data_IF_139578465231
#
_entry.id   IF_139578465231
#
_cell.length_a   1.000
_cell.length_b   1.000
_cell.length_c   1.000
_cell.angle_alpha   90.00
_cell.angle_beta   90.00
_cell.angle_gamma   90.00
#
_symmetry.space_group_name_H-M   'P 1'
#
loop_
_entity.id
_entity.type
_entity.pdbx_description
1 polymer ?
#
# COMPACT_ATOMS: atom_id res chain seq x y z
N UNK A 1 17.33 -6.32 3.91
CA UNK A 1 16.39 -7.07 4.19
C UNK A 1 16.45 -7.74 3.94
N UNK A 2 16.79 -9.08 2.96
CA UNK A 2 17.27 -10.56 2.91
C UNK A 2 17.74 -10.91 3.92
N UNK A 3 18.25 -10.17 4.68
CA UNK A 3 19.12 -10.81 6.32
C UNK A 3 18.16 -10.97 7.39
N UNK A 4 16.69 -9.93 6.88
CA UNK A 4 15.76 -9.66 8.17
C UNK A 4 14.51 -10.71 8.22
N UNK A 5 15.00 -11.35 7.10
CA UNK A 5 13.96 -12.62 6.84
C UNK A 5 12.41 -11.93 6.28
N UNK A 6 12.66 -10.53 4.79
CA UNK A 6 11.42 -9.83 4.77
C UNK A 6 10.96 -10.92 3.64
N UNK A 7 10.11 -11.50 3.16
CA UNK A 7 9.38 -12.42 1.88
C UNK A 7 8.92 -11.30 0.94
N UNK A 8 8.64 -10.15 1.04
CA UNK A 8 7.66 -9.42 -0.09
C UNK A 8 8.73 -7.89 0.14
N UNK A 9 8.21 -7.29 -0.86
CA UNK A 9 8.67 -5.67 -1.44
C UNK A 9 7.66 -5.38 -2.08
N UNK A 10 6.85 -4.13 -1.48
CA UNK A 10 5.64 -3.49 -2.28
C UNK A 10 6.34 -2.24 -2.78
N UNK A 11 6.12 -2.00 -4.01
CA UNK A 11 6.11 -0.51 -4.53
C UNK A 11 4.81 0.17 -5.13
N UNK A 12 5.00 1.13 -5.43
CA UNK A 12 3.86 1.91 -5.49
C UNK A 12 3.56 1.59 -7.06
N UNK A 13 4.67 1.68 -8.17
CA UNK A 13 4.45 1.60 -9.54
C UNK A 13 5.46 0.52 -10.12
N UNK A 14 5.39 0.84 -11.61
CA UNK A 14 6.00 -0.64 -11.83
C UNK A 14 7.73 -0.53 -12.43
N UNK A 15 7.78 1.54 -12.38
CA UNK A 15 9.36 1.45 -12.74
C UNK A 15 9.74 1.77 -11.34
N UNK A 16 9.23 1.66 -9.93
CA UNK A 16 10.33 1.49 -8.65
C UNK A 16 10.80 0.25 -9.11
N UNK A 17 9.65 -1.02 -9.15
CA UNK A 17 9.94 -2.26 -9.27
C UNK A 17 11.34 -2.91 -10.10
N UNK A 18 11.38 -1.86 -11.47
CA UNK A 18 12.17 -1.83 -12.52
C UNK A 18 13.40 -1.83 -11.62
N UNK A 19 13.37 -0.37 -11.20
CA UNK A 19 14.82 -0.01 -11.07
C UNK A 19 15.44 -0.85 -9.65
N UNK A 20 14.33 -1.58 -8.75
CA UNK A 20 14.93 -2.27 -7.78
C UNK A 20 15.73 -3.87 -8.49
N UNK A 21 14.94 -4.40 -9.90
CA UNK A 21 15.58 -5.68 -10.43
C UNK A 21 17.16 -5.46 -11.28
N UNK A 22 17.12 -4.03 -11.82
CA UNK A 22 18.56 -3.66 -12.38
C UNK A 22 19.45 -3.44 -10.97
N UNK A 23 19.19 -3.35 -10.09
CA UNK A 23 20.20 -3.04 -8.81
C UNK A 23 20.29 -4.50 -8.27
N UNK A 24 19.87 -5.73 -9.15
CA UNK A 24 20.28 -6.93 -8.45
C UNK A 24 19.27 -7.85 -7.25
N UNK A 25 17.62 -6.63 -6.54
CA UNK A 25 16.85 -7.08 -6.26
C UNK A 25 16.09 -8.56 -6.73
N UNK A 26 16.11 -9.50 -6.28
CA UNK A 26 15.95 -10.77 -6.44
C UNK A 26 14.26 -11.33 -5.80
N UNK A 27 14.10 -10.65 -5.18
CA UNK A 27 12.74 -11.08 -4.19
C UNK A 27 12.11 -10.46 -4.79
N UNK A 28 10.58 -11.60 -4.40
CA UNK A 28 9.30 -11.30 -4.80
C UNK A 28 9.03 -9.48 -4.69
N UNK A 29 8.27 -8.69 -5.76
CA UNK A 29 7.92 -7.44 -5.56
C UNK A 29 6.70 -7.13 -6.12
N UNK A 30 5.98 -6.58 -5.23
CA UNK A 30 4.46 -6.60 -5.41
C UNK A 30 4.45 -5.21 -6.08
N UNK A 31 3.50 -4.92 -7.43
CA UNK A 31 3.13 -3.57 -7.56
C UNK A 31 1.66 -3.08 -7.16
N UNK A 32 1.57 -1.98 -6.39
CA UNK A 32 0.65 -1.63 -5.52
C UNK A 32 -0.99 -0.88 -6.49
N UNK A 33 -0.29 -0.18 -7.41
CA UNK A 33 -0.87 0.58 -8.81
C UNK A 33 -0.25 0.09 -10.10
N UNK A 34 -0.97 -1.50 -10.46
CA UNK A 34 -0.49 -1.84 -11.55
C UNK A 34 -1.57 -1.48 -12.49
N UNK A 35 -1.15 -0.84 -13.69
CA UNK A 35 -1.92 -0.63 -14.76
C UNK A 35 -1.49 -1.45 -15.99
N UNK A 36 -3.04 -1.54 -16.93
CA UNK A 36 -2.39 -2.21 -18.38
C UNK A 36 -1.36 -2.03 -18.77
N UNK A 37 -1.05 -0.25 -19.31
CA UNK A 37 0.16 -0.50 -19.76
C UNK A 37 1.57 -0.58 -19.59
N UNK A 38 1.37 -1.39 -18.08
CA UNK A 38 2.77 -1.31 -17.46
C UNK A 38 3.09 -3.07 -17.08
N UNK A 39 2.09 -4.27 -17.87
CA UNK A 39 1.72 -5.62 -17.78
C UNK A 39 3.02 -6.13 -18.31
N UNK A 40 3.26 -5.38 -19.64
CA UNK A 40 4.39 -6.00 -20.49
C UNK A 40 5.91 -6.34 -20.00
N UNK A 41 5.63 -4.88 -19.43
CA UNK A 41 7.11 -4.50 -18.28
C UNK A 41 7.40 -5.13 -17.23
N UNK A 42 5.49 -5.38 -16.60
CA UNK A 42 5.72 -6.33 -15.39
C UNK A 42 6.30 -8.30 -15.51
N UNK A 43 5.87 -8.50 -16.45
CA UNK A 43 6.30 -10.39 -16.95
C UNK A 43 7.88 -10.03 -17.11
N UNK A 44 7.91 -9.12 -17.62
CA UNK A 44 9.76 -8.95 -18.61
C UNK A 44 10.52 -8.94 -17.37
N UNK A 45 10.00 -8.15 -16.20
CA UNK A 45 10.62 -7.88 -14.84
C UNK A 45 10.85 -9.09 -13.95
N UNK A 46 9.52 -9.65 -14.26
CA UNK A 46 9.20 -10.61 -12.49
C UNK A 46 8.61 -9.35 -11.59
N UNK A 47 7.85 -8.93 -11.75
CA UNK A 47 7.13 -8.04 -10.71
C UNK A 47 5.60 -9.04 -10.83
N UNK A 48 5.25 -8.55 -9.60
CA UNK A 48 3.95 -9.34 -9.48
C UNK A 48 2.74 -7.80 -9.27
N UNK A 49 1.81 -8.04 -10.23
CA UNK A 49 0.51 -7.04 -9.80
C UNK A 49 -0.59 -7.52 -9.04
N UNK A 50 -1.25 -6.38 -8.61
CA UNK A 50 -2.36 -5.77 -7.38
C UNK A 50 -3.34 -5.89 -9.04
N UNK A 51 -3.88 -6.56 -8.27
CA UNK A 51 -5.44 -6.93 -9.06
C UNK A 51 -6.47 -6.22 -8.15
N UNK A 52 -7.67 -5.53 -8.71
CA UNK A 52 -8.46 -4.79 -7.72
C UNK A 52 -9.90 -4.71 -8.59
N UNK A 53 -9.84 -5.20 -9.98
CA UNK A 53 -11.26 -5.14 -10.89
C UNK A 53 -11.08 -6.29 -11.66
N UNK A 54 -12.45 -6.99 -12.30
CA UNK A 54 -12.54 -7.76 -13.33
C UNK A 54 -11.40 -7.42 -14.89
N UNK A 55 -11.90 -5.52 -14.94
CA UNK A 55 -10.94 -5.58 -15.83
C UNK A 55 -9.54 -5.90 -16.06
N UNK A 56 -8.98 -5.51 -14.56
CA UNK A 56 -7.75 -5.53 -14.42
C UNK A 56 -7.00 -6.90 -14.73
N UNK A 57 -8.34 -7.83 -14.06
CA UNK A 57 -8.09 -9.48 -14.29
C UNK A 57 -7.85 -10.02 -15.60
N UNK A 58 -8.58 -10.01 -16.09
CA UNK A 58 -9.04 -9.78 -17.61
C UNK A 58 -7.79 -9.27 -19.01
N UNK A 59 -7.23 -7.70 -18.51
CA UNK A 59 -5.74 -7.59 -19.15
C UNK A 59 -4.89 -8.27 -18.42
N UNK A 60 -5.17 -8.63 -17.26
CA UNK A 60 -3.44 -8.99 -16.64
C UNK A 60 -3.61 -10.71 -17.37
N UNK A 61 -4.42 -11.26 -17.62
CA UNK A 61 -4.59 -12.72 -18.12
C UNK A 61 -4.35 -12.87 -19.62
N UNK A 62 -4.96 -12.17 -20.12
CA UNK A 62 -4.52 -11.99 -21.92
C UNK A 62 -3.24 -11.66 -21.89
N UNK A 63 -2.46 -10.60 -21.19
CA UNK A 63 -1.34 -9.91 -21.19
C UNK A 63 -0.38 -11.28 -21.04
N UNK A 64 -0.41 -12.06 -20.07
CA UNK A 64 -0.12 -13.58 -19.82
C UNK A 64 -0.43 -14.33 -20.24
N UNK A 65 -1.14 -14.78 -21.14
CA UNK A 65 -1.07 -15.33 -22.06
C UNK A 65 -0.44 -15.31 -23.52
N UNK A 66 -0.57 -13.82 -23.67
CA UNK A 66 0.39 -13.53 -25.09
C UNK A 66 2.14 -13.99 -24.82
N UNK A 67 2.52 -13.83 -23.42
CA UNK A 67 3.96 -13.80 -23.53
C UNK A 67 3.85 -15.79 -22.88
N UNK A 68 3.09 -16.28 -23.02
CA UNK A 68 2.69 -17.81 -22.75
C UNK A 68 3.11 -18.03 -21.70
N UNK A 69 2.98 -17.13 -20.62
CA UNK A 69 3.58 -17.63 -19.33
C UNK A 69 2.39 -18.66 -18.36
N UNK A 70 2.82 -18.95 -17.07
CA UNK A 70 2.17 -19.96 -16.39
C UNK A 70 1.97 -19.72 -15.07
N UNK A 71 1.13 -20.05 -14.17
CA UNK A 71 0.70 -19.67 -13.03
C UNK A 71 1.39 -18.29 -12.64
N UNK A 72 1.47 -17.18 -13.36
CA UNK A 72 2.22 -16.32 -12.80
C UNK A 72 1.51 -15.45 -11.43
N UNK A 73 2.34 -15.49 -10.45
CA UNK A 73 2.08 -14.90 -9.32
C UNK A 73 1.17 -13.28 -9.35
N UNK A 74 0.30 -13.62 -8.62
CA UNK A 74 -0.95 -12.13 -9.12
C UNK A 74 -1.33 -11.62 -7.62
N UNK A 75 -1.99 -10.50 -7.20
CA UNK A 75 -2.34 -10.38 -5.63
C UNK A 75 -3.93 -9.82 -5.69
N UNK A 76 -4.76 -10.39 -5.62
CA UNK A 76 -5.93 -10.02 -4.62
C UNK A 76 -6.21 -9.18 -4.14
N UNK A 77 -6.74 -7.66 -4.70
CA UNK A 77 -6.88 -6.60 -3.59
C UNK A 77 -8.37 -7.36 -3.52
N UNK A 78 -8.91 -6.88 -1.76
CA UNK A 78 -10.53 -6.87 -1.64
C UNK A 78 -10.66 -5.38 -1.01
N UNK A 79 -11.97 -4.89 -1.22
CA UNK A 79 -12.33 -3.77 -0.71
C UNK A 79 -13.35 -4.49 0.77
N UNK A 80 -12.63 -3.84 1.48
CA UNK A 80 -13.04 -4.04 2.87
C UNK A 80 -13.56 -2.82 3.77
N UNK A 81 -13.70 -1.74 2.96
CA UNK A 81 -14.44 -0.41 3.37
C UNK A 81 -13.41 0.97 3.38
N UNK A 82 -11.97 0.82 2.33
CA UNK A 82 -11.70 1.77 2.16
C UNK A 82 -12.18 2.44 0.95
N UNK A 83 -12.63 1.90 0.34
CA UNK A 83 -13.65 2.02 -0.95
C UNK A 83 -12.54 2.73 -2.04
N UNK A 84 -11.44 2.30 -2.10
CA UNK A 84 -10.81 3.18 -3.11
C UNK A 84 -10.66 1.84 -4.48
N UNK A 85 -9.96 0.84 -4.45
CA UNK A 85 -10.41 -0.12 -5.41
C UNK A 85 -10.44 -1.83 -4.21
N UNK A 86 -11.14 -2.76 -5.22
CA UNK A 86 -10.67 -3.83 -4.71
C UNK A 86 -11.82 -4.51 -5.07
N UNK A 87 -12.23 -5.73 -5.05
CA UNK A 87 -13.22 -6.80 -5.04
C UNK A 87 -14.56 -6.51 -4.05
N UNK A 88 -15.54 -6.65 -4.40
CA UNK A 88 -16.80 -6.51 -3.07
C UNK A 88 -17.02 -8.14 -2.59
N UNK A 89 -17.65 -8.40 -1.65
CA UNK A 89 -17.79 -9.64 -1.49
C UNK A 89 -18.89 -10.62 -2.13
N UNK A 90 -19.93 -10.11 -2.92
CA UNK A 90 -20.95 -10.51 -3.36
C UNK A 90 -19.80 -11.04 -5.32
N UNK A 91 -18.88 -10.07 -5.03
CA UNK A 91 -17.72 -10.73 -6.35
C UNK A 91 -16.90 -12.15 -6.24
N UNK A 92 -16.89 -12.32 -5.33
CA UNK A 92 -15.58 -13.64 -4.39
C UNK A 92 -15.81 -14.43 -5.78
N UNK A 93 -17.11 -14.84 -5.71
CA UNK A 93 -17.24 -16.29 -6.09
C UNK A 93 -16.79 -16.64 -7.87
N UNK A 94 -17.64 -15.37 -8.67
CA UNK A 94 -16.60 -14.98 -9.73
C UNK A 94 -15.67 -14.57 -10.23
N UNK A 95 -14.70 -13.95 -8.98
CA UNK A 95 -12.84 -14.23 -8.99
C UNK A 95 -12.63 -15.49 -9.47
N UNK A 96 -13.10 -16.60 -7.66
CA UNK A 96 -12.91 -17.69 -7.98
C UNK A 96 -12.79 -18.37 -9.43
N UNK A 97 -13.68 -18.42 -9.99
CA UNK A 97 -14.10 -19.51 -11.22
C UNK A 97 -13.12 -18.92 -12.15
N UNK A 98 -12.97 -17.51 -12.37
CA UNK A 98 -11.90 -16.71 -13.00
C UNK A 98 -10.67 -17.26 -12.90
N UNK A 99 -10.23 -17.33 -11.23
CA UNK A 99 -8.56 -17.71 -11.23
C UNK A 99 -8.62 -19.50 -11.05
N UNK A 100 -9.82 -19.93 -11.03
CA UNK A 100 -9.59 -21.91 -11.10
C UNK A 100 -9.24 -22.21 -12.84
N UNK A 101 -10.15 -21.06 -13.58
CA UNK A 101 -10.22 -21.35 -15.28
C UNK A 101 -9.34 -20.66 -16.04
N UNK A 102 -8.37 -19.89 -15.18
CA UNK A 102 -7.12 -19.01 -15.74
C UNK A 102 -5.78 -19.51 -15.30
N UNK A 103 -5.07 -20.72 -16.32
CA UNK A 103 -3.81 -21.34 -15.72
C UNK A 103 -2.45 -20.44 -16.34
N UNK A 104 -2.95 -19.27 -16.54
CA UNK A 104 -2.04 -18.50 -16.95
C UNK A 104 -1.18 -17.54 -15.29
N UNK A 105 -2.54 -17.44 -14.53
CA UNK A 105 -2.15 -16.81 -13.15
C UNK A 105 -2.40 -17.56 -12.37
N UNK A 106 -1.91 -17.30 -10.70
CA UNK A 106 -1.93 -17.52 -9.75
C UNK A 106 -1.61 -16.70 -8.36
N UNK A 107 -3.54 -16.67 -8.05
CA UNK A 107 -3.22 -15.76 -6.50
C UNK A 107 -2.35 -16.45 -5.58
N UNK A 108 -1.41 -15.27 -5.55
CA UNK A 108 0.03 -15.67 -4.50
C UNK A 108 -0.58 -15.20 -2.88
N UNK A 109 -1.19 -14.00 -2.94
CA UNK A 109 -2.08 -13.28 -1.77
C UNK A 109 -3.49 -12.94 -2.08
N UNK A 110 -4.29 -12.53 -0.97
CA UNK A 110 -5.43 -11.88 -0.84
C UNK A 110 -5.43 -11.15 0.35
N UNK A 111 -5.71 -9.58 -0.24
CA UNK A 111 -5.10 -9.02 0.82
C UNK A 111 -6.27 -7.69 0.61
N UNK A 112 -6.22 -6.65 2.05
CA UNK A 112 -6.70 -5.41 1.94
C UNK A 112 -6.30 -4.03 2.74
N UNK A 113 -6.87 -3.34 2.66
CA UNK A 113 -6.29 -1.68 3.45
C UNK A 113 -7.17 -1.38 4.95
N UNK A 114 -6.37 -1.78 5.84
CA UNK A 114 -7.27 -0.87 7.05
C UNK A 114 -7.31 0.32 6.50
N UNK A 115 -8.39 1.43 6.72
CA UNK A 115 -8.11 2.87 6.58
C UNK A 115 -8.21 3.70 7.32
N UNK A 116 -8.53 3.08 8.98
CA UNK A 116 -7.98 3.95 10.36
C UNK A 116 -7.35 3.38 11.44
N UNK A 117 -6.82 2.23 11.49
CA UNK A 117 -6.32 1.49 11.89
C UNK A 117 -5.11 2.30 13.32
N UNK A 118 -5.06 3.18 12.84
CA UNK A 118 -4.18 4.56 14.13
C UNK A 118 -5.43 5.62 14.57
N UNK A 119 -6.22 5.56 13.84
CA UNK A 119 -7.30 6.02 15.24
C UNK A 119 -8.05 5.39 15.75
N UNK A 120 -7.92 5.27 17.59
CA UNK A 120 -8.46 4.77 18.57
C UNK A 120 -10.08 5.00 18.42
N UNK A 121 -10.52 6.63 17.86
CA UNK A 121 -12.04 6.59 17.87
C UNK A 121 -12.52 6.02 16.63
N UNK A 122 -11.89 4.69 15.78
CA UNK A 122 -12.27 4.00 14.58
C UNK A 122 -12.35 3.08 15.08
N UNK A 123 -11.87 2.14 16.04
CA UNK A 123 -11.58 0.96 16.85
C UNK A 123 -12.42 -0.26 16.05
N UNK A 124 -13.83 0.30 16.18
CA UNK A 124 -15.02 -0.30 15.62
C UNK A 124 -15.20 -0.80 14.16
N UNK A 125 -14.91 0.82 13.64
CA UNK A 125 -15.24 0.20 11.68
C UNK A 125 -13.93 -0.59 11.89
N UNK A 126 -12.61 -0.43 12.15
CA UNK A 126 -11.66 -1.35 11.87
C UNK A 126 -11.50 -2.70 11.76
N UNK A 127 -12.38 -3.41 12.99
CA UNK A 127 -12.51 -4.29 13.24
C UNK A 127 -13.26 -5.16 12.55
N UNK A 128 -14.52 -4.22 12.39
CA UNK A 128 -15.42 -4.37 11.15
C UNK A 128 -15.02 -4.59 9.55
N UNK A 129 -13.55 -4.25 9.49
CA UNK A 129 -12.80 -4.04 8.20
C UNK A 129 -12.27 -5.37 8.57
N UNK A 130 -11.92 -5.96 9.47
CA UNK A 130 -11.16 -7.12 9.91
C UNK A 130 -11.69 -8.28 9.50
N UNK A 131 -12.77 -8.50 10.27
CA UNK A 131 -13.49 -9.39 10.34
C UNK A 131 -14.72 -9.45 8.40
N UNK A 132 -14.59 -8.74 7.85
CA UNK A 132 -15.20 -8.57 6.86
C UNK A 132 -13.98 -9.37 5.77
N UNK A 133 -13.18 -9.16 5.76
CA UNK A 133 -11.91 -9.36 5.10
C UNK A 133 -11.90 -10.99 5.31
N UNK A 134 -11.59 -11.40 6.92
CA UNK A 134 -11.40 -13.02 6.91
C UNK A 134 -12.76 -13.54 6.19
N UNK A 135 -13.59 -13.34 6.52
CA UNK A 135 -14.71 -13.88 5.74
C UNK A 135 -14.73 -13.91 4.15
N UNK A 136 -14.37 -12.73 3.42
CA UNK A 136 -14.17 -12.88 2.44
C UNK A 136 -12.97 -13.76 1.67
N UNK A 137 -11.80 -13.52 2.83
CA UNK A 137 -10.56 -14.28 2.21
C UNK A 137 -10.69 -15.43 2.39
N UNK A 138 -11.32 -16.17 3.46
CA UNK A 138 -11.74 -17.55 3.38
C UNK A 138 -12.10 -17.79 2.24
N UNK A 139 -13.22 -17.12 2.42
CA UNK A 139 -14.17 -18.26 0.78
C UNK A 139 -13.75 -18.09 -0.44
N UNK A 140 -12.94 -17.12 -0.79
CA UNK A 140 -11.99 -17.23 -1.76
C UNK A 140 -10.89 -18.22 -2.03
N UNK A 141 -10.38 -18.05 -0.85
CA UNK A 141 -8.87 -19.05 -0.01
C UNK A 141 -9.86 -21.03 -0.48
N UNK A 142 -10.57 -20.64 -0.20
CA UNK A 142 -11.47 -22.04 0.37
C UNK A 142 -11.98 -22.42 -1.17
N UNK A 143 -12.18 -21.74 -1.75
CA UNK A 143 -12.79 -22.16 -3.27
C UNK A 143 -11.70 -22.38 -4.32
N UNK A 144 -10.61 -22.27 -4.07
CA UNK A 144 -9.32 -22.55 -4.60
C UNK A 144 -8.62 -23.48 -4.20
N UNK A 145 -7.55 -24.35 -5.86
CA UNK A 145 -6.88 -25.85 -5.29
C UNK A 145 -5.83 -25.33 -4.05
N UNK A 146 -5.53 -24.22 -4.34
CA UNK A 146 -4.08 -23.81 -3.44
C UNK A 146 -4.41 -22.86 -2.11
N UNK A 147 -3.82 -22.67 -1.45
CA UNK A 147 -4.06 -21.74 -0.31
C UNK A 147 -3.45 -20.15 -0.57
N UNK A 148 -4.01 -19.18 -1.08
CA UNK A 148 -3.10 -17.92 -0.67
C UNK A 148 -2.51 -17.17 0.56
N UNK A 149 -1.36 -16.79 0.46
CA UNK A 149 -1.37 -16.30 1.39
C UNK A 149 -2.23 -14.85 1.89
N UNK A 150 -2.80 -15.06 3.25
CA UNK A 150 -3.73 -13.48 3.06
C UNK A 150 -2.88 -12.28 3.97
N UNK A 151 -3.30 -11.32 3.71
CA UNK A 151 -3.09 -10.19 4.99
C UNK A 151 -3.72 -9.14 4.31
N UNK A 152 -3.58 -8.12 5.77
CA UNK A 152 -4.55 -6.97 5.99
C UNK A 152 -3.76 -5.97 6.60
N UNK A 153 -2.93 -6.05 7.89
CA UNK A 153 -2.05 -5.35 8.50
C UNK A 153 -1.08 -4.35 8.42
N UNK A 154 -1.20 -2.94 7.98
CA UNK A 154 -0.42 -2.19 8.11
C UNK A 154 0.17 -1.86 9.12
N UNK A 155 1.19 -0.72 9.23
CA UNK A 155 1.99 -0.46 10.63
C UNK A 155 1.19 -0.05 11.69
N UNK A 156 0.32 0.60 11.68
CA UNK A 156 -0.63 0.66 12.82
C UNK A 156 -1.46 -0.40 13.50
N UNK A 157 -1.94 -1.39 12.40
CA UNK A 157 -2.62 -2.34 12.59
C UNK A 157 -1.40 -3.64 13.37
N UNK A 158 -0.10 -3.73 12.99
CA UNK A 158 0.97 -4.86 13.59
C UNK A 158 0.19 -4.19 14.91
N UNK A 159 0.89 -3.25 15.72
CA UNK A 159 0.52 -2.86 16.95
C UNK A 159 -0.43 -2.90 17.76
N UNK A 160 -1.47 -2.93 17.11
CA UNK A 160 -2.97 -2.19 17.60
C UNK A 160 -3.63 -3.22 17.58
N UNK A 161 -3.84 -3.94 16.63
CA UNK A 161 -4.70 -5.39 16.37
C UNK A 161 -3.90 -6.67 15.77
N UNK A 162 -3.60 -7.30 16.90
CA UNK A 162 -2.86 -8.73 16.54
C UNK A 162 -3.65 -9.85 15.91
N UNK A 163 -5.22 -9.64 15.60
CA UNK A 163 -5.83 -10.33 14.58
C UNK A 163 -5.98 -9.79 13.51
N UNK A 164 -5.46 -8.85 12.76
CA UNK A 164 -4.86 -8.37 11.65
C UNK A 164 -3.86 -9.15 11.19
N UNK A 165 -3.16 -9.55 11.74
CA UNK A 165 -1.82 -10.39 11.46
C UNK A 165 -1.94 -11.53 10.31
N UNK A 166 -2.95 -12.38 10.57
CA UNK A 166 -2.64 -13.31 9.55
C UNK A 166 -1.98 -13.81 9.17
N UNK A 167 -1.70 -14.14 7.74
CA UNK A 167 -0.60 -15.14 7.20
C UNK A 167 0.73 -13.95 7.15
N UNK A 168 0.63 -12.51 6.94
CA UNK A 168 1.55 -11.43 6.72
C UNK A 168 1.36 -10.19 6.95
N UNK A 169 2.64 -9.33 7.31
CA UNK A 169 1.80 -7.96 7.55
C UNK A 169 2.86 -7.12 7.17
N UNK A 170 2.34 -6.03 6.35
CA UNK A 170 2.88 -4.93 5.40
C UNK A 170 3.70 -4.26 6.73
N UNK A 171 4.79 -4.11 6.74
CA UNK A 171 5.70 -2.76 7.52
C UNK A 171 5.68 -1.38 6.43
N UNK A 172 5.17 -0.10 6.84
CA UNK A 172 5.34 1.16 5.73
C UNK A 172 5.98 2.25 6.57
N UNK A 173 5.39 2.54 7.36
CA UNK A 173 5.25 3.61 8.05
C UNK A 173 6.36 3.09 9.20
N UNK A 174 6.56 2.04 10.10
CA UNK A 174 7.32 1.51 10.87
C UNK A 174 8.97 1.73 10.35
N UNK A 175 8.67 1.50 8.88
CA UNK A 175 10.13 1.15 8.51
C UNK A 175 11.13 2.67 8.16
N UNK A 176 10.49 3.65 8.37
CA UNK A 176 10.89 4.79 8.71
C UNK A 176 11.36 5.18 10.56
N UNK A 177 10.92 4.27 11.42
CA UNK A 177 11.13 4.67 12.82
C UNK A 177 9.51 5.27 13.07
N UNK A 178 8.76 4.88 12.53
CA UNK A 178 7.13 6.06 13.49
C UNK A 178 6.24 4.90 13.61
N UNK A 179 6.23 4.52 14.69
CA UNK A 179 5.10 3.65 15.11
C UNK A 179 4.00 4.85 16.04
N UNK A 180 2.91 3.62 16.34
CA UNK A 180 1.74 4.19 16.72
C UNK A 180 1.97 4.20 18.53
N UNK A 181 1.79 2.95 18.93
CA UNK A 181 1.87 2.35 20.25
C UNK A 181 3.25 2.58 20.62
N UNK A 182 4.68 2.24 20.38
CA UNK A 182 5.60 2.28 20.90
C UNK A 182 6.77 3.26 20.13
N UNK A 183 6.58 4.14 19.85
CA UNK A 183 7.26 5.40 18.74
C UNK A 183 8.78 5.52 19.76
N UNK A 184 8.82 5.30 21.32
CA UNK A 184 10.03 5.43 21.79
C UNK A 184 11.09 4.12 21.53
N UNK A 185 10.73 2.82 21.44
CA UNK A 185 11.47 1.96 20.80
C UNK A 185 11.93 2.22 19.34
N UNK A 186 11.33 2.95 18.55
CA UNK A 186 11.94 3.33 17.29
C UNK A 186 13.01 3.90 16.66
N UNK A 187 14.13 4.32 16.19
CA UNK A 187 14.78 5.02 15.51
C UNK A 187 14.48 5.81 14.20
N UNK A 188 13.97 6.87 14.38
CA UNK A 188 14.15 7.83 12.94
C UNK A 188 14.98 7.66 11.74
N UNK A 189 15.19 6.88 10.42
CA UNK A 189 15.93 6.95 9.67
C UNK A 189 16.27 8.06 8.60
N UNK A 190 15.04 8.88 8.85
CA UNK A 190 15.31 10.23 8.01
C UNK A 190 15.33 11.41 8.81
N UNK A 191 16.04 12.54 8.56
CA UNK A 191 15.96 13.71 8.76
C UNK A 191 15.68 14.59 7.69
N UNK A 192 14.52 15.94 8.24
CA UNK A 192 13.93 16.46 6.86
C UNK A 192 15.00 17.53 7.53
N UNK A 193 15.57 19.10 7.10
CA UNK A 193 16.41 19.99 7.58
C UNK A 193 16.26 21.03 6.25
N UNK A 194 16.05 22.44 7.04
CA UNK A 194 15.47 23.42 6.33
C UNK A 194 16.78 24.63 6.73
N UNK A 195 16.70 25.29 5.91
CA UNK A 195 17.88 26.55 6.48
C UNK A 195 16.66 27.95 6.67
N UNK A 196 16.69 28.47 7.81
CA UNK A 196 16.26 29.83 7.97
C UNK A 196 16.82 30.78 7.00
N UNK A 197 16.49 31.46 5.92
CA UNK A 197 16.96 32.71 4.98
C UNK A 197 17.13 33.38 5.71
N UNK A 198 15.38 33.99 6.56
CA UNK A 198 15.56 35.45 7.11
C UNK A 198 14.42 35.74 8.12
N UNK A 199 14.58 35.95 8.81
CA UNK A 199 13.33 36.93 10.17
C UNK A 199 13.19 38.18 10.08
N UNK A 200 11.59 38.85 10.26
CA UNK A 200 11.39 39.46 10.42
C UNK A 200 10.20 39.65 11.36
N UNK A 201 10.32 40.98 12.04
CA UNK A 201 9.10 41.34 12.51
C UNK A 201 8.00 41.46 12.05
N UNK A 202 6.52 41.04 12.42
CA UNK A 202 5.98 41.47 11.89
C UNK A 202 4.55 42.24 12.86
N UNK A 203 3.80 42.72 12.60
CA UNK A 203 2.70 43.55 13.36
C UNK A 203 1.67 42.71 13.25
N UNK A 204 0.74 42.14 14.29
CA UNK A 204 -0.29 42.24 14.53
C UNK A 204 -1.54 42.45 13.32
N UNK A 205 -1.98 41.53 12.72
CA UNK A 205 -3.14 42.38 11.38
C UNK A 205 -2.75 42.13 10.09
N UNK A 206 -1.05 41.87 10.40
CA UNK A 206 -0.66 42.06 8.82
C UNK A 206 -0.75 40.50 8.39
N UNK A 207 -0.70 40.41 6.87
CA UNK A 207 -1.01 39.40 5.85
C UNK A 207 0.15 38.79 5.53
N UNK A 208 0.08 37.41 6.03
CA UNK A 208 1.39 36.79 5.31
C UNK A 208 1.17 36.13 3.86
N UNK A 209 1.44 35.43 3.33
CA UNK A 209 1.56 34.55 2.22
C UNK A 209 1.03 34.90 0.98
N UNK A 210 1.00 34.11 0.46
CA UNK A 210 0.17 33.79 -1.19
C UNK A 210 -1.39 33.87 -0.57
N UNK A 211 -1.85 34.71 -1.94
CA UNK A 211 -3.21 35.27 -1.64
C UNK A 211 -3.63 36.04 -0.18
N UNK A 212 -2.73 36.19 0.77
CA UNK A 212 -3.06 36.98 1.96
C UNK A 212 -4.17 35.85 2.81
N UNK A 213 -3.43 34.84 2.73
CA UNK A 213 -5.15 34.14 3.20
C UNK A 213 -4.58 33.98 4.21
N UNK A 214 -4.27 33.99 5.25
CA UNK A 214 -3.55 34.36 6.92
C UNK A 214 -3.12 35.59 7.41
N UNK A 215 -3.73 36.54 8.20
CA UNK A 215 -3.75 37.28 9.28
C UNK A 215 -2.37 36.99 10.36
N UNK A 216 -1.83 38.12 11.16
CA UNK A 216 -1.37 37.64 12.31
C UNK A 216 -2.30 38.18 13.20
N UNK A 217 -2.31 37.23 14.29
CA UNK A 217 -3.07 37.62 15.52
C UNK A 217 -2.60 38.37 16.87
N UNK A 218 -1.25 38.49 16.56
CA UNK A 218 -0.38 39.13 17.33
C UNK A 218 0.96 39.40 17.05
N UNK A 219 1.32 40.32 16.95
CA UNK A 219 3.07 40.72 16.39
C UNK A 219 3.86 39.25 16.46
N UNK A 220 4.52 39.31 16.01
CA UNK A 220 5.32 37.79 15.37
C UNK A 220 6.71 37.89 14.75
N UNK A 221 7.24 36.84 15.15
CA UNK A 221 8.39 37.16 14.16
C UNK A 221 8.54 35.86 13.55
N UNK A 222 8.26 36.33 11.95
CA UNK A 222 8.52 35.01 10.51
C UNK A 222 9.78 35.15 10.50
N UNK A 223 9.89 33.22 10.08
CA UNK A 223 11.23 32.99 9.55
C UNK A 223 10.52 32.38 8.03
N UNK A 224 11.84 32.94 7.36
CA UNK A 224 11.89 32.49 5.58
C UNK A 224 12.19 30.85 5.31
N UNK A 225 12.07 30.00 5.48
CA UNK A 225 12.39 28.95 5.07
C UNK A 225 12.91 28.30 3.35
N UNK A 226 14.12 28.05 3.47
CA UNK A 226 14.02 27.74 2.17
C UNK A 226 14.41 26.17 2.26
N UNK A 227 13.37 25.74 1.37
CA UNK A 227 13.44 24.02 1.20
C UNK A 227 12.76 24.12 -0.08
N UNK A 228 12.59 22.95 -0.85
CA UNK A 228 12.41 22.59 -2.43
C UNK A 228 10.42 22.51 -2.00
N UNK A 229 9.79 23.64 -2.08
CA UNK A 229 8.48 23.14 -2.33
C UNK A 229 8.21 22.37 -3.76
N UNK A 230 7.29 21.22 -4.22
CA UNK A 230 7.34 20.96 -5.48
C UNK A 230 5.95 21.95 -5.88
N UNK A 231 6.73 22.64 -6.68
CA UNK A 231 5.47 23.72 -7.78
C UNK A 231 5.33 23.28 -8.95
#
# INVERSE_FOLDING_TARGET
>A
MRHLGVDYLAVAFADEGITLRERGVTMPVVVLNADAASFDKMIAYSLEPEIYSFHSLDDFIRCADRYGVRNYPIHIKLDTGMHRWGFLEDEIDRVAEILISSPQVRAATIFSHLSCADDPAQDDFTRGQIALFDRMSRRLSDALPYKPIRHTANSAAIERFPEAHFDMCRLGLGLYGYGYCHNDELEPVATLKTRIVQIRRRSAGEAIGYGRSQSLERDSLIACLLYTSPS
#
